data_IF_425090474887
#
_entry.id   IF_425090474887
#
_cell.length_a   1.000
_cell.length_b   1.000
_cell.length_c   1.000
_cell.angle_alpha   90.00
_cell.angle_beta   90.00
_cell.angle_gamma   90.00
#
_symmetry.space_group_name_H-M   'P 1'
#
loop_
_entity.id
_entity.type
_entity.pdbx_description
1 polymer ?
#
# COMPACT_ATOMS: atom_id res chain seq x y z
N UNK A 1 37.58 -19.69 23.17
CA UNK A 1 35.96 -19.51 22.83
C UNK A 1 36.13 -19.55 21.34
N UNK A 2 35.63 -20.72 21.05
CA UNK A 2 35.61 -21.35 19.95
C UNK A 2 34.81 -20.55 18.57
N UNK A 3 35.65 -20.94 17.12
CA UNK A 3 35.23 -20.20 16.05
C UNK A 3 33.87 -20.39 15.69
N UNK A 4 33.07 -21.81 16.16
CA UNK A 4 31.94 -21.99 16.09
C UNK A 4 30.45 -20.78 16.80
N UNK A 5 31.19 -20.30 18.02
CA UNK A 5 30.41 -19.79 19.09
C UNK A 5 30.13 -18.34 18.15
N UNK A 6 31.34 -17.58 17.69
CA UNK A 6 31.73 -16.45 16.50
C UNK A 6 30.63 -16.08 15.41
N UNK A 7 30.91 -17.57 14.51
CA UNK A 7 29.70 -17.85 13.88
C UNK A 7 28.19 -17.78 13.74
N UNK A 8 27.80 -18.74 14.81
CA UNK A 8 26.77 -18.43 15.45
C UNK A 8 26.09 -16.88 15.41
N UNK A 9 26.62 -16.22 16.49
CA UNK A 9 26.35 -14.61 16.71
C UNK A 9 26.15 -13.59 15.71
N UNK A 10 26.93 -14.25 14.35
CA UNK A 10 26.74 -13.50 13.61
C UNK A 10 25.93 -14.11 12.46
N UNK A 11 25.66 -15.28 12.10
CA UNK A 11 24.63 -15.63 11.96
C UNK A 11 22.69 -14.93 12.35
N UNK A 12 23.01 -15.33 13.41
CA UNK A 12 21.60 -14.51 14.63
C UNK A 12 21.95 -13.14 14.14
N UNK A 13 22.98 -12.09 13.85
CA UNK A 13 22.46 -10.85 13.93
C UNK A 13 22.66 -10.70 11.97
N UNK A 14 23.01 -11.61 11.20
CA UNK A 14 22.39 -11.22 9.95
C UNK A 14 20.94 -11.53 9.76
N UNK A 15 20.27 -12.76 10.67
CA UNK A 15 18.84 -12.87 10.34
C UNK A 15 18.05 -12.00 11.23
N UNK A 16 18.97 -11.24 12.18
CA UNK A 16 18.33 -10.07 12.83
C UNK A 16 18.24 -8.72 12.10
N UNK A 17 19.05 -8.81 11.33
CA UNK A 17 19.34 -7.91 10.02
C UNK A 17 18.64 -7.99 9.06
N UNK A 18 18.44 -9.41 8.43
CA UNK A 18 17.45 -9.73 7.52
C UNK A 18 15.53 -9.59 8.10
N UNK A 19 15.39 -9.90 9.30
CA UNK A 19 13.97 -9.37 9.90
C UNK A 19 14.06 -8.07 9.56
N UNK A 20 14.53 -7.25 10.11
CA UNK A 20 14.90 -5.88 10.37
C UNK A 20 14.40 -4.85 8.85
N UNK A 21 14.86 -5.69 7.80
CA UNK A 21 14.92 -5.39 6.69
C UNK A 21 14.02 -6.33 5.53
N UNK A 22 13.33 -7.26 6.70
CA UNK A 22 12.04 -7.43 5.95
C UNK A 22 10.89 -6.94 6.69
N UNK A 23 11.10 -6.18 7.59
CA UNK A 23 10.41 -5.22 7.92
C UNK A 23 10.27 -4.43 6.96
N UNK A 24 10.10 -4.38 5.88
CA UNK A 24 9.94 -3.22 4.75
C UNK A 24 8.61 -2.28 4.86
N UNK A 25 8.48 -1.88 5.42
CA UNK A 25 7.15 -0.60 5.87
C UNK A 25 6.05 -1.61 5.16
N UNK A 26 5.37 -2.61 5.98
CA UNK A 26 4.43 -3.00 5.39
C UNK A 26 2.85 -2.46 7.10
N UNK A 27 3.68 -1.31 7.68
CA UNK A 27 3.08 -0.29 8.16
C UNK A 27 1.95 0.43 7.62
N UNK A 28 1.07 -0.11 6.78
CA UNK A 28 -0.02 0.76 6.29
C UNK A 28 0.01 1.98 6.74
N UNK A 29 -0.46 2.50 8.32
CA UNK A 29 -0.45 3.59 8.93
C UNK A 29 0.66 4.59 9.52
N UNK A 30 1.71 3.88 8.39
CA UNK A 30 3.07 4.84 8.75
C UNK A 30 3.28 5.26 6.74
N UNK A 31 2.31 4.84 6.30
CA UNK A 31 2.46 5.14 4.41
C UNK A 31 1.26 6.55 4.77
N UNK A 32 0.12 6.22 5.39
CA UNK A 32 -0.56 7.11 4.99
C UNK A 32 -0.57 8.30 6.10
N UNK A 33 0.38 8.00 7.07
CA UNK A 33 0.79 10.08 7.91
C UNK A 33 1.76 10.17 6.89
N UNK A 34 2.44 9.50 6.68
CA UNK A 34 3.47 10.15 5.31
C UNK A 34 3.01 10.96 4.57
N UNK A 35 1.79 10.44 3.63
CA UNK A 35 1.04 11.05 2.45
C UNK A 35 0.18 12.08 3.01
N UNK A 36 -0.49 11.89 4.33
CA UNK A 36 -0.99 13.16 4.90
C UNK A 36 0.04 14.54 4.94
N UNK A 37 1.08 14.21 5.77
CA UNK A 37 2.02 15.44 5.92
C UNK A 37 2.74 15.70 4.43
N UNK A 38 2.50 15.09 3.20
CA UNK A 38 2.64 15.81 2.31
C UNK A 38 2.03 15.98 1.44
N UNK A 39 0.72 16.61 1.98
CA UNK A 39 -0.55 17.44 1.59
C UNK A 39 -1.55 16.24 0.86
N UNK A 40 -1.34 15.13 0.91
CA UNK A 40 -2.14 14.31 0.34
C UNK A 40 -2.10 14.68 -1.09
N UNK A 41 -1.00 14.54 -2.18
CA UNK A 41 -0.99 14.49 -3.11
C UNK A 41 -1.55 12.90 -4.02
N UNK A 42 -2.27 13.22 -5.11
CA UNK A 42 -2.75 12.23 -6.23
C UNK A 42 -1.69 11.56 -6.15
N UNK A 43 -0.05 11.59 -6.88
CA UNK A 43 0.85 11.06 -6.88
C UNK A 43 1.55 9.76 -6.26
N UNK A 44 1.59 10.61 -4.72
CA UNK A 44 1.91 9.69 -3.47
C UNK A 44 0.50 8.55 -2.99
N UNK A 45 -0.82 8.88 -2.92
CA UNK A 45 -1.65 7.71 -2.88
C UNK A 45 -1.84 7.24 -4.10
N UNK A 46 -1.23 7.11 -5.55
CA UNK A 46 -1.31 6.15 -6.56
C UNK A 46 -0.52 5.40 -6.14
N UNK A 47 1.25 6.01 -5.77
CA UNK A 47 2.12 4.89 -5.60
C UNK A 47 1.76 4.21 -4.30
N UNK A 48 1.11 4.79 -3.34
CA UNK A 48 0.37 3.35 -2.06
C UNK A 48 -0.79 2.66 -2.86
N UNK A 49 -1.26 3.40 -3.39
CA UNK A 49 -2.17 1.97 -3.86
C UNK A 49 -1.48 0.89 -4.88
N UNK A 50 -0.69 1.20 -5.19
CA UNK A 50 0.08 0.26 -6.66
C UNK A 50 0.87 -0.73 -5.29
N UNK A 51 1.31 -0.34 -4.14
CA UNK A 51 1.82 -1.10 -3.14
C UNK A 51 1.51 -2.03 -2.87
N UNK A 52 -0.08 -1.49 -1.92
CA UNK A 52 -1.34 -2.36 -1.58
C UNK A 52 -1.57 -3.34 -2.64
N UNK A 53 -1.67 -2.50 -4.18
CA UNK A 53 -2.46 -3.68 -5.04
C UNK A 53 -0.87 -4.91 -5.24
N UNK A 54 0.28 -4.90 -4.91
CA UNK A 54 1.48 -5.55 -5.09
C UNK A 54 1.25 -6.83 -3.62
N UNK A 55 0.45 -6.42 -2.90
CA UNK A 55 1.09 -7.11 -1.48
C UNK A 55 0.17 -8.30 -1.51
N UNK A 56 0.87 -9.63 -1.48
CA UNK A 56 0.48 -11.04 -1.29
C UNK A 56 -0.19 -10.89 0.56
N UNK A 57 -0.08 -10.08 0.73
CA UNK A 57 -0.47 -10.25 2.08
C UNK A 57 -1.96 -10.69 2.92
N UNK A 58 -2.75 -10.55 1.68
CA UNK A 58 -4.24 -10.88 1.96
C UNK A 58 -5.01 -12.41 0.84
N UNK A 59 -4.66 -12.96 2.23
CA UNK A 59 -5.39 -14.50 1.56
C UNK A 59 -7.00 -14.53 1.27
N UNK A 60 -7.48 -13.88 1.50
CA UNK A 60 -8.83 -13.16 1.12
C UNK A 60 -9.34 -12.44 0.01
N UNK A 61 -9.75 -12.50 -0.78
CA UNK A 61 -9.80 -11.71 -2.09
C UNK A 61 -10.50 -10.76 -1.48
N UNK A 62 -11.97 -11.34 -1.29
CA UNK A 62 -13.12 -10.03 -0.83
C UNK A 62 -12.65 -9.00 0.36
N UNK A 63 -11.38 -9.53 1.40
CA UNK A 63 -11.01 -8.65 2.53
C UNK A 63 -10.17 -7.65 1.43
N UNK A 64 -8.85 -8.09 0.63
CA UNK A 64 -8.31 -7.53 -0.32
C UNK A 64 -9.08 -6.66 -0.73
N UNK A 65 -10.34 -6.91 -1.45
CA UNK A 65 -10.90 -6.16 -1.92
C UNK A 65 -11.73 -4.97 -1.05
N UNK A 66 -11.96 -5.23 -0.36
CA UNK A 66 -12.73 -4.29 0.67
C UNK A 66 -11.67 -3.42 0.99
N UNK A 67 -10.60 -3.83 1.54
CA UNK A 67 -9.79 -2.77 1.98
C UNK A 67 -8.90 -2.07 0.88
N UNK A 68 -8.43 -2.62 -0.48
CA UNK A 68 -8.26 -1.45 -1.53
C UNK A 68 -9.77 -0.68 -2.01
N UNK A 69 -11.09 -0.84 -1.42
CA UNK A 69 -11.80 0.22 -1.93
C UNK A 69 -11.81 0.89 -0.74
N UNK A 70 -11.39 0.87 0.64
CA UNK A 70 -11.37 1.93 1.70
C UNK A 70 -10.42 2.65 1.74
N UNK A 71 -9.10 2.06 0.74
CA UNK A 71 -8.16 2.81 0.59
C UNK A 71 -8.54 4.09 -0.32
N UNK A 72 -9.13 4.21 -1.77
CA UNK A 72 -9.04 4.47 -2.82
C UNK A 72 -10.74 5.76 -2.09
N UNK A 73 -11.32 5.15 -1.56
CA UNK A 73 -12.20 6.11 -0.81
C UNK A 73 -11.59 6.98 0.00
N UNK A 74 -10.57 6.51 0.59
CA UNK A 74 -10.13 7.40 1.33
C UNK A 74 -9.36 9.02 0.92
N UNK A 75 -8.49 8.52 -0.31
CA UNK A 75 -7.79 9.47 -1.38
C UNK A 75 -8.63 10.01 -2.06
N UNK A 76 -9.79 9.85 -2.19
CA UNK A 76 -10.87 10.74 -2.80
C UNK A 76 -11.36 11.68 -1.87
N UNK A 77 -11.44 11.40 -0.58
CA UNK A 77 -12.07 12.16 0.49
C UNK A 77 -11.02 13.35 0.48
N UNK A 78 -9.34 13.44 0.69
CA UNK A 78 -8.52 13.65 1.22
C UNK A 78 -7.80 15.11 -0.27
N UNK A 79 -8.11 14.12 -1.36
CA UNK A 79 -7.57 15.22 -2.59
C UNK A 79 -8.62 15.91 -3.05
N UNK A 80 -8.48 17.54 -2.78
CA UNK A 80 -9.36 18.03 -3.84
C UNK A 80 -9.38 18.23 -4.66
N UNK A 81 -10.86 17.86 -5.26
CA UNK A 81 -11.13 17.47 -7.12
C UNK A 81 -11.00 18.68 -7.41
N UNK A 82 -10.95 20.18 -7.18
CA UNK A 82 -11.44 21.45 -7.83
C UNK A 82 -9.61 21.81 -8.33
N UNK A 83 -8.42 21.04 -7.73
CA UNK A 83 -7.34 21.67 -7.60
C UNK A 83 -6.34 20.51 -8.47
N UNK A 84 -7.11 19.41 -8.83
CA UNK A 84 -6.80 18.19 -9.19
C UNK A 84 -7.44 17.78 -10.56
N UNK A 85 -8.26 18.53 -10.95
CA UNK A 85 -8.95 18.34 -12.33
C UNK A 85 -8.31 17.63 -13.46
N UNK A 86 -7.05 18.18 -13.43
CA UNK A 86 -6.26 18.16 -14.78
C UNK A 86 -5.04 17.17 -14.46
N UNK A 87 -4.71 16.94 -13.15
CA UNK A 87 -3.77 15.85 -13.01
C UNK A 87 -4.32 14.13 -13.54
N UNK A 88 -3.55 13.95 -14.08
CA UNK A 88 -3.24 12.36 -14.40
C UNK A 88 -3.12 11.51 -13.52
N UNK A 89 -2.73 11.28 -12.28
CA UNK A 89 -2.35 10.37 -11.78
C UNK A 89 -3.81 10.54 -10.91
N UNK A 90 -4.11 11.72 -10.43
CA UNK A 90 -5.83 11.61 -9.88
C UNK A 90 -6.82 11.09 -10.97
N UNK A 91 -6.77 11.57 -12.11
CA UNK A 91 -8.08 10.79 -12.84
C UNK A 91 -7.35 9.32 -13.33
N UNK A 92 -6.18 8.72 -12.94
CA UNK A 92 -5.68 7.18 -12.84
C UNK A 92 -6.48 6.76 -11.77
N UNK A 93 -6.52 7.56 -10.19
CA UNK A 93 -7.12 7.04 -9.43
C UNK A 93 -8.25 6.52 -9.30
N UNK A 94 -8.97 7.58 -10.05
CA UNK A 94 -10.42 7.37 -10.39
C UNK A 94 -11.09 6.40 -10.91
N UNK A 95 -10.31 6.24 -12.21
CA UNK A 95 -10.62 4.84 -13.28
C UNK A 95 -10.23 3.72 -12.47
N UNK A 96 -8.89 3.67 -11.46
CA UNK A 96 -8.47 2.56 -10.54
C UNK A 96 -10.05 2.03 -9.74
N UNK A 97 -10.36 3.04 -9.52
CA UNK A 97 -11.55 2.42 -8.00
C UNK A 97 -12.68 2.30 -9.08
N UNK A 98 -13.27 2.94 -10.03
CA UNK A 98 -14.35 2.49 -11.14
C UNK A 98 -14.14 0.69 -11.37
N UNK A 99 -13.04 0.78 -11.87
CA UNK A 99 -12.24 -1.10 -12.64
C UNK A 99 -12.71 -1.66 -10.98
N UNK A 100 -12.11 -1.23 -10.18
CA UNK A 100 -12.17 -1.96 -8.85
C UNK A 100 -14.05 -2.53 -8.36
N UNK A 101 -14.80 -1.31 -8.35
CA UNK A 101 -15.95 -1.66 -8.03
C UNK A 101 -16.92 -2.32 -9.00
N UNK A 102 -16.35 -2.14 -10.06
CA UNK A 102 -16.73 -3.26 -11.58
C UNK A 102 -16.63 -4.20 -11.36
N UNK A 103 -15.65 -4.60 -10.64
CA UNK A 103 -15.64 -6.19 -10.58
C UNK A 103 -15.92 -7.28 -9.54
N UNK A 104 -16.68 -6.02 -8.40
CA UNK A 104 -17.65 -6.71 -7.46
C UNK A 104 -18.93 -7.23 -8.51
N UNK A 105 -19.59 -6.36 -9.52
CA UNK A 105 -20.85 -6.47 -10.04
C UNK A 105 -20.36 -7.26 -11.64
N UNK A 106 -19.87 -8.68 -11.56
CA UNK A 106 -19.87 -9.24 -12.73
C UNK A 106 -21.56 -9.28 -13.49
N UNK A 107 -22.25 -9.62 -12.68
CA UNK A 107 -23.72 -10.34 -13.06
C UNK A 107 -24.81 -10.38 -12.09
N UNK A 108 -25.62 -8.42 -13.00
CA UNK A 108 -26.89 -8.19 -12.80
C UNK A 108 -27.08 -7.55 -14.20
N UNK A 109 -26.92 -8.22 -15.12
CA UNK A 109 -27.60 -7.72 -16.29
C UNK A 109 -28.45 -9.36 -16.60
#
# INVERSE_FOLDING_TARGET
MSSLQALKSRLQKVEEIKKENTQEVTDHSTWIKKIDDLGNKPDDWLQYTRFVKGQVQFTDEERRHSYLCSVYEKAMKAIAFDSNKKNTSYAQLLIDYANLKAYVFPCLF
#
